data_IF_849679707029
#
_entry.id   IF_849679707029
#
_cell.length_a   1.000
_cell.length_b   1.000
_cell.length_c   1.000
_cell.angle_alpha   90.00
_cell.angle_beta   90.00
_cell.angle_gamma   90.00
#
_symmetry.space_group_name_H-M   'P 1'
#
loop_
_entity.id
_entity.type
_entity.pdbx_description
1 polymer ?
#
# COMPACT_ATOMS: atom_id res chain seq x y z
N UNK A 1 11.37 50.45 10.76
CA UNK A 1 10.95 49.09 10.09
C UNK A 1 12.09 48.24 10.77
N UNK A 2 11.45 47.37 12.29
CA UNK A 2 12.48 46.52 12.79
C UNK A 2 12.68 45.16 12.35
N UNK A 3 13.96 45.09 11.81
CA UNK A 3 14.83 43.75 11.31
C UNK A 3 14.73 42.81 11.74
N UNK A 4 14.21 41.46 12.55
CA UNK A 4 14.63 40.60 13.52
C UNK A 4 15.47 40.02 12.74
N UNK A 5 16.64 39.41 13.27
CA UNK A 5 18.17 38.33 12.96
C UNK A 5 17.70 37.67 14.02
N UNK A 6 17.83 36.27 13.31
CA UNK A 6 17.88 34.67 13.72
C UNK A 6 19.13 34.81 14.01
N UNK A 7 20.01 34.80 15.35
CA UNK A 7 21.08 34.32 15.95
C UNK A 7 21.46 32.97 15.43
N UNK A 8 22.91 32.74 15.55
CA UNK A 8 23.26 31.65 14.77
C UNK A 8 22.93 30.40 15.71
N UNK A 9 22.82 30.24 16.93
CA UNK A 9 22.08 29.36 17.98
C UNK A 9 20.82 28.73 18.00
N UNK A 10 19.95 29.99 17.74
CA UNK A 10 18.23 29.70 16.99
C UNK A 10 18.39 28.91 16.26
N UNK A 11 19.23 29.48 14.73
CA UNK A 11 18.97 28.76 13.89
C UNK A 11 19.44 27.53 13.89
N UNK A 12 20.37 27.20 14.62
CA UNK A 12 21.36 25.78 14.81
C UNK A 12 19.62 24.67 15.37
N UNK A 13 19.22 25.20 16.62
CA UNK A 13 18.05 24.65 17.84
C UNK A 13 16.57 24.50 16.51
N UNK A 14 16.80 25.29 15.41
CA UNK A 14 15.56 25.46 14.74
C UNK A 14 15.89 24.13 13.68
N UNK A 15 16.87 24.05 13.34
CA UNK A 15 17.30 23.38 12.27
C UNK A 15 17.24 22.05 12.89
N UNK A 16 17.87 21.66 13.91
CA UNK A 16 17.39 20.51 14.91
C UNK A 16 16.23 20.35 15.13
N UNK A 17 15.28 20.61 15.30
CA UNK A 17 13.91 20.28 15.82
C UNK A 17 12.98 20.15 15.01
N UNK A 18 13.51 20.75 13.29
CA UNK A 18 12.79 20.15 11.89
C UNK A 18 13.48 19.12 11.53
N UNK A 19 15.33 18.63 11.65
CA UNK A 19 15.49 17.61 11.54
C UNK A 19 14.97 16.19 12.95
N UNK A 20 14.24 16.50 13.50
CA UNK A 20 14.05 15.36 14.66
C UNK A 20 12.69 15.45 14.80
N UNK A 21 11.72 16.42 13.80
CA UNK A 21 10.46 16.42 13.70
C UNK A 21 10.07 14.94 13.68
N UNK A 22 10.05 13.65 13.00
CA UNK A 22 10.05 12.91 12.54
C UNK A 22 10.57 11.74 13.98
N UNK A 23 11.34 11.91 14.99
CA UNK A 23 11.84 11.08 15.63
C UNK A 23 11.05 11.13 17.21
N UNK A 24 9.96 10.30 17.20
CA UNK A 24 9.58 10.58 18.37
C UNK A 24 9.82 10.00 19.50
N UNK A 25 10.65 9.21 19.17
CA UNK A 25 11.72 8.27 20.55
C UNK A 25 10.64 7.42 21.05
N UNK A 26 9.33 6.96 20.64
CA UNK A 26 8.17 5.59 21.28
C UNK A 26 8.69 4.81 19.80
N UNK A 27 8.96 3.81 20.57
CA UNK A 27 8.95 2.61 19.78
C UNK A 27 7.13 2.16 19.01
N UNK A 28 7.44 1.65 17.76
CA UNK A 28 5.72 1.35 17.52
C UNK A 28 5.37 0.03 18.15
N UNK A 29 3.88 0.25 18.42
CA UNK A 29 3.03 -0.57 18.75
C UNK A 29 2.90 -1.73 18.18
N UNK A 30 2.63 -3.19 18.42
CA UNK A 30 2.00 -4.23 17.51
C UNK A 30 0.99 -3.72 16.57
N UNK A 31 -0.15 -2.46 17.50
CA UNK A 31 -1.54 -2.83 16.73
C UNK A 31 -1.26 -1.39 15.44
N UNK A 32 -0.08 -0.98 15.37
CA UNK A 32 -0.03 -0.08 14.45
C UNK A 32 0.37 -1.03 13.21
N UNK A 33 0.53 -2.60 13.48
CA UNK A 33 0.58 -3.45 11.85
C UNK A 33 -0.55 -4.12 11.74
N UNK A 34 -1.76 -3.61 12.42
CA UNK A 34 -2.72 -4.09 12.12
C UNK A 34 -3.53 -4.41 11.18
N UNK A 35 -2.80 -2.92 10.20
CA UNK A 35 -2.95 -2.74 8.80
C UNK A 35 -3.36 -4.02 7.75
N UNK A 36 -1.68 -4.88 8.11
CA UNK A 36 -1.42 -5.73 7.74
C UNK A 36 -2.50 -6.98 7.75
N UNK A 37 -2.95 -7.12 8.30
CA UNK A 37 -4.73 -8.12 8.65
C UNK A 37 -5.97 -7.40 8.26
N UNK A 38 -5.92 -6.31 8.40
CA UNK A 38 -7.48 -5.46 8.10
C UNK A 38 -7.47 -5.05 6.59
N UNK A 39 -8.43 -5.61 5.53
CA UNK A 39 -8.81 -5.06 4.24
C UNK A 39 -9.39 -4.31 4.26
N UNK A 40 -10.15 -3.65 5.30
CA UNK A 40 -10.75 -2.59 5.59
C UNK A 40 -10.37 -1.39 4.84
N UNK A 41 -8.92 -0.89 5.60
CA UNK A 41 -8.88 0.45 4.67
C UNK A 41 -8.36 0.20 3.28
N UNK A 42 -8.28 -0.81 2.29
CA UNK A 42 -8.12 -1.53 1.15
C UNK A 42 -8.67 -0.39 0.56
N UNK A 43 -9.91 -0.16 0.55
CA UNK A 43 -11.02 0.36 -0.35
C UNK A 43 -10.80 1.80 -0.36
N UNK A 44 -10.01 2.79 0.26
CA UNK A 44 -9.38 3.92 0.00
C UNK A 44 -8.22 4.12 0.11
N UNK A 45 -7.66 3.11 -0.72
CA UNK A 45 -6.58 3.49 -1.72
C UNK A 45 -5.88 3.48 -2.98
N UNK A 46 -5.01 3.93 -3.42
CA UNK A 46 -4.35 3.96 -4.58
C UNK A 46 -4.02 2.85 -4.97
N UNK A 47 -4.55 2.00 -6.66
CA UNK A 47 -3.85 0.79 -6.62
C UNK A 47 -2.83 1.33 -7.96
N UNK A 48 -1.80 0.44 -7.92
CA UNK A 48 -0.79 0.42 -8.74
C UNK A 48 -0.42 -1.36 -8.88
N UNK A 49 -0.87 -1.67 -10.42
CA UNK A 49 -0.39 -2.63 -11.27
C UNK A 49 1.36 -2.61 -10.97
N UNK A 50 1.73 -4.10 -11.04
CA UNK A 50 3.27 -4.36 -11.02
C UNK A 50 3.56 -5.53 -11.44
N UNK A 51 3.97 -5.38 -12.55
CA UNK A 51 4.71 -6.77 -13.04
C UNK A 51 6.27 -7.12 -13.20
N UNK A 52 6.52 -8.71 -12.44
CA UNK A 52 7.84 -9.05 -12.40
C UNK A 52 8.20 -10.51 -13.43
N UNK A 53 8.99 -10.70 -13.73
CA UNK A 53 9.68 -12.20 -14.35
C UNK A 53 10.02 -12.59 -13.05
N UNK A 54 9.59 -13.58 -12.60
CA UNK A 54 9.63 -14.98 -11.63
C UNK A 54 9.59 -16.56 -11.93
N UNK A 55 10.89 -16.76 -12.15
CA UNK A 55 10.73 -17.75 -12.58
C UNK A 55 9.99 -18.40 -13.99
N UNK A 56 10.36 -17.76 -14.90
CA UNK A 56 10.05 -18.11 -15.95
C UNK A 56 8.68 -17.99 -16.77
N UNK A 57 7.79 -17.22 -15.06
CA UNK A 57 6.68 -16.42 -15.40
C UNK A 57 6.58 -15.21 -15.20
N UNK A 58 5.50 -14.56 -15.44
CA UNK A 58 5.31 -12.98 -15.18
C UNK A 58 4.32 -12.90 -13.95
N UNK A 59 4.53 -11.97 -12.90
CA UNK A 59 4.01 -12.39 -11.77
C UNK A 59 3.70 -11.01 -11.75
N UNK A 60 1.95 -10.33 -11.31
CA UNK A 60 1.30 -9.88 -10.95
C UNK A 60 1.00 -9.45 -9.60
N UNK A 61 1.51 -8.64 -9.50
CA UNK A 61 1.48 -7.60 -7.86
C UNK A 61 1.00 -6.42 -7.82
N UNK A 62 -0.18 -6.37 -7.17
CA UNK A 62 -1.12 -5.18 -7.03
C UNK A 62 -0.02 -4.33 -5.71
N UNK A 63 -0.24 -2.92 -5.68
CA UNK A 63 0.51 -2.33 -4.62
C UNK A 63 -0.64 -1.27 -4.08
N UNK A 64 -1.42 -1.45 -2.82
CA UNK A 64 -2.20 -0.29 -2.44
C UNK A 64 -1.68 0.54 -1.02
N UNK A 65 -1.93 2.00 -1.50
CA UNK A 65 -1.18 2.91 -1.13
C UNK A 65 -2.52 3.76 -0.18
N UNK A 66 -2.18 4.04 0.60
CA UNK A 66 -3.49 5.02 1.66
C UNK A 66 -3.59 6.48 0.91
N UNK A 67 -4.11 7.24 0.97
CA UNK A 67 -3.38 8.74 0.38
C UNK A 67 -3.96 9.35 1.71
N UNK A 68 -4.28 9.20 2.73
CA UNK A 68 -4.38 10.00 3.98
C UNK A 68 -3.11 9.24 5.00
N UNK A 69 -2.45 8.41 4.97
CA UNK A 69 -1.83 7.23 5.55
C UNK A 69 -0.58 6.74 4.97
N UNK A 70 0.40 7.44 4.90
CA UNK A 70 1.67 7.05 3.90
C UNK A 70 2.75 6.19 4.41
N UNK A 71 2.19 5.88 5.81
CA UNK A 71 2.55 4.46 6.28
C UNK A 71 1.80 2.95 6.14
N UNK A 72 0.53 2.93 5.48
CA UNK A 72 -0.34 2.05 4.99
C UNK A 72 -0.45 1.80 3.63
N UNK A 73 1.29 1.12 3.53
CA UNK A 73 1.23 0.38 2.14
C UNK A 73 1.38 -0.89 1.98
N UNK A 74 0.82 -1.73 1.00
CA UNK A 74 0.85 -3.32 0.86
C UNK A 74 1.19 -3.44 -0.40
N UNK A 75 1.92 -4.68 -0.30
CA UNK A 75 1.90 -5.15 -1.59
C UNK A 75 1.71 -6.29 -1.86
N UNK A 76 1.15 -7.09 -2.97
CA UNK A 76 0.32 -8.41 -2.98
C UNK A 76 1.04 -9.01 -4.23
N UNK A 77 1.07 -10.23 -4.35
CA UNK A 77 0.98 -11.37 -5.53
C UNK A 77 -0.30 -11.66 -5.45
N UNK A 78 -0.84 -11.44 -7.00
CA UNK A 78 -2.10 -11.91 -6.79
C UNK A 78 -2.20 -13.03 -7.76
N UNK A 79 -1.72 -13.30 -8.81
CA UNK A 79 -1.70 -14.68 -9.97
C UNK A 79 -0.35 -14.31 -11.00
N UNK A 80 0.36 -15.28 -11.39
CA UNK A 80 1.28 -15.56 -12.40
C UNK A 80 0.63 -16.57 -13.94
N UNK A 81 1.58 -15.92 -14.42
CA UNK A 81 1.27 -16.20 -16.02
C UNK A 81 2.05 -16.48 -16.89
N UNK A 82 2.38 -17.10 -17.71
CA UNK A 82 3.50 -17.82 -18.94
C UNK A 82 3.61 -16.96 -19.90
N UNK A 83 2.57 -15.72 -20.39
CA UNK A 83 2.96 -14.59 -21.27
C UNK A 83 2.72 -13.70 -20.99
N UNK A 84 3.74 -12.28 -21.06
CA UNK A 84 3.91 -11.27 -20.85
C UNK A 84 2.69 -10.54 -20.95
N UNK A 85 1.84 -10.58 -22.47
CA UNK A 85 1.36 -9.95 -22.73
C UNK A 85 -0.48 -9.97 -22.57
N UNK A 86 -0.45 -11.28 -21.74
CA UNK A 86 -1.54 -11.73 -20.86
C UNK A 86 -1.85 -11.23 -19.26
N UNK A 87 -0.28 -11.20 -18.98
CA UNK A 87 0.09 -10.99 -17.57
C UNK A 87 -0.46 -9.38 -17.50
N UNK A 88 0.10 -8.41 -18.78
CA UNK A 88 -0.37 -7.09 -18.78
C UNK A 88 -1.52 -6.67 -18.73
N UNK A 89 -2.08 -6.92 -19.60
CA UNK A 89 -3.78 -6.75 -19.70
C UNK A 89 -4.76 -7.51 -18.52
N UNK A 90 -4.17 -8.28 -17.88
CA UNK A 90 -4.89 -8.98 -16.68
C UNK A 90 -4.51 -7.96 -15.44
N UNK A 91 -3.28 -7.43 -15.59
CA UNK A 91 -2.80 -6.76 -14.39
C UNK A 91 -3.52 -5.18 -14.14
N UNK A 92 -3.97 -4.78 -15.92
CA UNK A 92 -4.68 -4.03 -16.06
C UNK A 92 -6.38 -3.66 -15.67
N UNK A 93 -6.92 -4.98 -15.92
CA UNK A 93 -8.24 -5.45 -15.06
C UNK A 93 -8.05 -5.25 -13.83
N UNK A 94 -7.90 -6.34 -13.61
CA UNK A 94 -7.37 -6.41 -11.91
C UNK A 94 -7.30 -4.86 -11.09
N UNK A 95 -6.57 -3.81 -11.60
CA UNK A 95 -5.99 -2.61 -11.04
C UNK A 95 -7.67 -2.03 -11.31
N UNK A 96 -7.95 -1.57 -12.55
CA UNK A 96 -9.71 -1.48 -12.48
C UNK A 96 -10.58 -1.81 -11.74
N UNK A 97 -10.24 -3.37 -11.23
CA UNK A 97 -11.17 -3.99 -10.28
C UNK A 97 -11.24 -3.69 -8.72
N UNK A 98 -10.14 -3.70 -8.53
CA UNK A 98 -9.70 -2.92 -6.89
C UNK A 98 -9.66 -2.08 -6.69
N UNK A 99 -9.61 -1.13 -7.95
CA UNK A 99 -9.72 0.28 -7.36
C UNK A 99 -11.42 0.81 -7.31
N UNK A 100 -11.99 -0.38 -8.11
CA UNK A 100 -13.44 -0.36 -7.83
C UNK A 100 -14.20 -0.70 -6.56
N UNK A 101 -13.75 -1.53 -6.26
CA UNK A 101 -14.18 -2.61 -5.26
C UNK A 101 -14.05 -1.82 -3.89
N UNK A 102 -15.50 -1.35 -3.26
CA UNK A 102 -15.49 -0.51 -2.58
C UNK A 102 -15.97 -1.45 -1.20
N UNK A 103 -15.73 -2.95 -1.38
CA UNK A 103 -15.83 -4.03 -0.33
C UNK A 103 -14.94 -4.56 0.36
N UNK A 104 -14.20 -4.19 -0.27
CA UNK A 104 -12.58 -4.88 0.04
C UNK A 104 -11.92 -6.41 0.03
N UNK A 105 -11.71 -6.43 -1.05
CA UNK A 105 -11.23 -8.23 -1.61
C UNK A 105 -12.45 -8.79 -1.19
N UNK A 106 -13.60 -9.63 -1.77
CA UNK A 106 -14.64 -10.61 -1.24
C UNK A 106 -13.83 -11.71 -1.84
N UNK A 107 -13.22 -12.23 -0.39
CA UNK A 107 -12.92 -13.61 -0.42
C UNK A 107 -13.66 -14.67 -1.45
N UNK A 108 -13.82 -15.07 -2.67
CA UNK A 108 -15.00 -15.89 -3.10
C UNK A 108 -14.34 -17.73 -2.95
N UNK A 109 -14.71 -17.51 -1.22
CA UNK A 109 -14.76 -18.76 -0.80
C UNK A 109 -15.62 -20.11 -1.91
N UNK A 110 -15.03 -21.15 -2.40
CA UNK A 110 -16.01 -22.39 -3.15
C UNK A 110 -16.79 -22.41 -2.59
N UNK A 111 -17.11 -22.58 -1.13
CA UNK A 111 -17.99 -22.69 -0.31
C UNK A 111 -19.22 -22.08 -0.42
N UNK A 112 -19.03 -20.75 -0.43
CA UNK A 112 -20.13 -19.89 -0.67
C UNK A 112 -21.35 -19.84 -2.06
N UNK A 113 -20.69 -20.88 -2.93
CA UNK A 113 -21.45 -21.01 -4.01
C UNK A 113 -21.97 -22.41 -3.92
N UNK A 114 -22.17 -22.86 -2.59
CA UNK A 114 -23.21 -24.06 -3.12
C UNK A 114 -23.49 -25.57 -3.65
N UNK A 115 -22.16 -25.34 -4.28
CA UNK A 115 -21.72 -26.87 -5.25
C UNK A 115 -21.80 -27.94 -4.25
N UNK A 116 -22.17 -28.86 -3.87
CA UNK A 116 -22.82 -30.14 -3.34
C UNK A 116 -21.72 -30.69 -4.31
N UNK A 117 -20.54 -31.31 -3.88
CA UNK A 117 -19.60 -32.61 -4.43
C UNK A 117 -19.96 -33.59 -4.02
N UNK A 118 -20.81 -34.25 -5.17
CA UNK A 118 -21.31 -35.56 -5.51
C UNK A 118 -19.83 -36.55 -5.60
#
# INVERSE_FOLDING_TARGET
MYQAYLDDQAYNELLNLLNNQHFTEVPGKETDMNFLSDDWWLRDTSVIEHIVPRDGMWEIQLVFAHYLEPLKLIKRAIKRLTCPRRAEMNAWYMRRLAAKDQRGTLKVDIRLFGLCTN
#
